data_IF_762117566356
#
_entry.id   IF_762117566356
#
_cell.length_a   1.000
_cell.length_b   1.000
_cell.length_c   1.000
_cell.angle_alpha   90.00
_cell.angle_beta   90.00
_cell.angle_gamma   90.00
#
_symmetry.space_group_name_H-M   'P 1'
#
loop_
_entity.id
_entity.type
_entity.pdbx_description
1 polymer ?
#
# COMPACT_ATOMS: atom_id res chain seq x y z
N UNK A 1 -24.62 1.65 2.20
CA UNK A 1 -24.48 0.81 1.58
C UNK A 1 -23.30 1.54 -0.35
N UNK A 2 -22.46 1.19 0.10
CA UNK A 2 -22.09 1.65 -1.50
C UNK A 2 -22.02 0.85 -2.48
N UNK A 3 -22.04 1.66 -3.71
CA UNK A 3 -22.36 0.86 -5.28
C UNK A 3 -21.40 -0.08 -5.52
N UNK A 4 -21.99 -0.94 -5.87
CA UNK A 4 -20.15 -1.62 -6.78
C UNK A 4 -20.07 -1.02 -7.85
N UNK A 5 -18.73 -1.08 -8.25
CA UNK A 5 -17.64 -0.05 -9.04
C UNK A 5 -17.70 -1.42 -10.38
N UNK A 6 -18.09 -1.16 -11.42
CA UNK A 6 -17.56 -2.02 -12.34
C UNK A 6 -16.53 -1.70 -13.17
N UNK A 7 -15.55 -2.44 -14.12
CA UNK A 7 -14.46 -1.55 -14.80
C UNK A 7 -15.21 -0.90 -16.17
N UNK A 8 -14.21 -0.08 -17.09
CA UNK A 8 -14.89 0.19 -18.12
C UNK A 8 -13.50 0.30 -18.74
N UNK A 9 -14.04 0.72 -20.30
CA UNK A 9 -12.87 0.58 -21.42
C UNK A 9 -11.84 1.62 -21.44
N UNK A 10 -12.30 2.42 -20.58
CA UNK A 10 -11.51 3.63 -19.90
C UNK A 10 -10.27 3.37 -18.98
N UNK A 11 -10.41 1.89 -18.50
CA UNK A 11 -9.76 2.30 -16.93
C UNK A 11 -8.18 1.64 -17.38
N UNK A 12 -7.41 2.65 -16.30
CA UNK A 12 -6.09 2.44 -16.56
C UNK A 12 -5.56 1.41 -15.40
N UNK A 13 -4.73 0.57 -15.28
CA UNK A 13 -4.34 -0.60 -14.59
C UNK A 13 -3.02 -0.17 -14.01
N UNK A 14 -2.51 -0.07 -12.69
CA UNK A 14 -1.84 0.18 -12.00
C UNK A 14 -1.48 -0.46 -10.96
N UNK A 15 0.24 -0.70 -10.43
CA UNK A 15 0.23 -1.51 -8.98
C UNK A 15 0.61 -0.19 -7.88
N UNK A 16 1.00 -0.65 -6.92
CA UNK A 16 1.08 -0.26 -5.63
C UNK A 16 2.27 1.36 -6.12
N UNK A 17 3.18 0.48 -6.85
CA UNK A 17 4.34 1.47 -7.35
C UNK A 17 3.36 2.99 -8.64
N UNK A 18 2.19 2.40 -8.81
CA UNK A 18 1.73 3.10 -10.08
C UNK A 18 2.21 3.33 -11.30
N UNK A 19 3.05 1.56 -11.34
CA UNK A 19 3.69 1.51 -12.63
C UNK A 19 2.37 0.89 -13.60
N UNK A 20 2.10 0.93 -14.56
CA UNK A 20 0.95 0.66 -15.76
C UNK A 20 1.31 -1.28 -15.62
N UNK A 21 0.25 -2.00 -16.00
CA UNK A 21 0.49 -3.26 -16.07
C UNK A 21 -1.33 -3.40 -17.25
N UNK A 22 -0.78 -5.05 -17.64
CA UNK A 22 -1.72 -4.85 -18.67
C UNK A 22 -3.00 -6.29 -17.85
N UNK A 23 -3.83 -6.08 -18.00
CA UNK A 23 -4.89 -6.98 -17.15
C UNK A 23 -4.90 -8.29 -17.47
N UNK A 24 -4.86 -9.15 -16.94
CA UNK A 24 -4.43 -10.88 -16.69
C UNK A 24 -5.28 -11.34 -17.06
N UNK A 25 -6.45 -11.04 -17.14
CA UNK A 25 -7.70 -11.34 -18.05
C UNK A 25 -8.49 -10.59 -18.52
N UNK A 26 -10.20 -11.33 -19.34
CA UNK A 26 -11.18 -10.03 -19.99
C UNK A 26 -11.92 -8.80 -18.88
N UNK A 27 -11.74 -8.34 -18.79
CA UNK A 27 -12.13 -6.44 -17.95
C UNK A 27 -13.83 -6.34 -17.91
N UNK A 28 -14.29 -7.05 -19.00
CA UNK A 28 -15.96 -7.10 -19.04
C UNK A 28 -16.76 -7.35 -17.81
N UNK A 29 -17.66 -6.50 -17.29
CA UNK A 29 -18.60 -6.96 -16.18
C UNK A 29 -17.19 -7.59 -14.86
N UNK A 30 -16.27 -7.22 -14.70
CA UNK A 30 -15.92 -7.48 -13.87
C UNK A 30 -15.61 -5.61 -12.48
N UNK A 31 -15.40 -5.98 -11.49
CA UNK A 31 -15.04 -5.23 -10.28
C UNK A 31 -13.56 -4.50 -10.33
N UNK A 32 -13.96 -2.94 -9.98
CA UNK A 32 -12.52 -2.41 -10.09
C UNK A 32 -12.29 -2.64 -8.50
N UNK A 33 -10.81 -2.48 -8.25
CA UNK A 33 -10.22 -2.51 -7.22
C UNK A 33 -10.68 -1.79 -5.93
N UNK A 34 -11.23 -0.67 -6.28
CA UNK A 34 -11.70 0.34 -4.79
C UNK A 34 -13.11 -0.77 -4.33
N UNK A 35 -13.60 -1.80 -5.08
CA UNK A 35 -14.61 -2.67 -4.26
C UNK A 35 -13.99 -2.71 -2.93
N UNK A 36 -12.55 -3.37 -3.23
CA UNK A 36 -12.03 -3.63 -1.49
C UNK A 36 -11.71 -2.61 -0.88
N UNK A 37 -11.35 -1.53 -0.96
CA UNK A 37 -11.65 -0.29 0.21
C UNK A 37 -12.75 -0.41 0.52
N UNK A 38 -13.90 -0.12 -0.35
CA UNK A 38 -15.38 0.18 0.24
C UNK A 38 -15.86 -0.93 0.92
N UNK A 39 -15.37 -2.13 0.76
CA UNK A 39 -16.32 -3.32 1.67
C UNK A 39 -15.21 -3.03 2.95
N UNK A 40 -13.94 -2.70 3.17
CA UNK A 40 -13.64 -2.76 4.52
C UNK A 40 -13.75 -1.37 5.13
N UNK A 41 -13.89 -0.36 4.21
CA UNK A 41 -14.78 0.90 4.85
C UNK A 41 -16.52 0.14 5.64
N UNK A 42 -17.10 -0.66 4.92
CA UNK A 42 -18.29 -1.08 5.49
C UNK A 42 -18.11 -1.95 6.64
N UNK A 43 -17.29 -3.09 6.38
CA UNK A 43 -16.72 -3.75 7.80
C UNK A 43 -16.62 -3.11 8.78
N UNK A 44 -16.00 -2.09 8.66
CA UNK A 44 -15.53 -1.40 10.19
C UNK A 44 -16.34 -0.50 10.45
N UNK A 45 -17.28 -0.15 9.66
CA UNK A 45 -18.36 0.59 9.72
C UNK A 45 -18.03 2.48 10.02
N UNK A 46 -16.77 2.56 9.16
CA UNK A 46 -16.21 3.95 9.38
C UNK A 46 -17.59 5.18 9.29
N UNK A 47 -17.06 6.25 9.15
CA UNK A 47 -18.27 7.43 8.55
C UNK A 47 -18.22 7.30 7.06
N UNK A 48 -19.17 7.94 6.86
CA UNK A 48 -19.44 7.86 5.47
C UNK A 48 -18.65 8.61 4.99
N UNK A 49 -17.99 10.17 5.60
CA UNK A 49 -17.22 10.67 5.08
C UNK A 49 -15.93 10.04 4.88
N UNK A 50 -15.45 8.48 4.71
CA UNK A 50 -14.21 8.31 4.53
C UNK A 50 -14.57 7.58 2.78
N UNK A 51 -15.96 7.54 2.25
CA UNK A 51 -16.14 7.32 0.83
C UNK A 51 -16.26 8.85 -0.13
N UNK A 52 -16.61 10.13 0.88
CA UNK A 52 -16.59 11.30 0.35
C UNK A 52 -14.85 11.86 0.33
N UNK A 53 -14.22 11.32 0.98
CA UNK A 53 -12.60 11.65 0.71
C UNK A 53 -12.35 10.76 -0.46
N UNK A 54 -12.62 9.58 -1.07
CA UNK A 54 -12.34 8.76 -2.05
C UNK A 54 -12.80 9.67 -3.61
N UNK A 55 -14.01 10.19 -3.43
CA UNK A 55 -14.73 10.91 -4.34
C UNK A 55 -13.90 12.44 -4.36
N UNK A 56 -13.54 12.96 -3.67
CA UNK A 56 -12.81 14.51 -3.28
C UNK A 56 -11.66 14.22 -4.00
N UNK A 57 -10.92 13.31 -3.82
CA UNK A 57 -9.72 12.47 -4.56
C UNK A 57 -10.04 12.36 -5.74
N UNK A 58 -10.52 11.39 -6.22
CA UNK A 58 -11.04 11.43 -7.93
C UNK A 58 -11.29 12.46 -8.23
N UNK A 59 -11.88 13.47 -7.64
CA UNK A 59 -12.70 14.69 -8.60
C UNK A 59 -11.49 15.83 -8.77
N UNK A 60 -10.71 15.96 -7.54
CA UNK A 60 -9.28 16.77 -7.78
C UNK A 60 -8.27 16.83 -8.47
N UNK A 61 -7.62 15.23 -8.60
CA UNK A 61 -6.82 14.73 -8.72
C UNK A 61 -6.58 13.88 -10.33
N UNK A 62 -8.18 13.13 -10.33
CA UNK A 62 -8.57 12.60 -11.28
C UNK A 62 -8.66 11.06 -10.99
N UNK A 63 -9.53 10.36 -11.67
CA UNK A 63 -9.30 8.76 -11.77
C UNK A 63 -8.00 8.20 -11.45
N UNK A 64 -7.65 6.85 -10.95
CA UNK A 64 -6.25 5.96 -11.30
C UNK A 64 -5.17 7.08 -9.96
N UNK A 65 -5.65 8.04 -9.73
CA UNK A 65 -4.28 8.66 -8.99
C UNK A 65 -3.89 8.45 -7.68
N UNK A 66 -4.53 7.38 -6.97
CA UNK A 66 -4.23 7.30 -5.17
C UNK A 66 -4.51 5.76 -5.48
N UNK A 67 -3.31 5.60 -4.88
CA UNK A 67 -3.00 4.02 -4.24
C UNK A 67 -3.52 3.93 -2.84
N UNK A 68 -4.51 3.02 -2.83
CA UNK A 68 -4.86 2.66 -1.24
C UNK A 68 -4.08 1.39 -0.55
N UNK A 69 -4.03 1.61 0.51
CA UNK A 69 -3.34 0.10 1.72
C UNK A 69 -4.87 0.21 2.17
N UNK A 70 -4.86 -1.46 2.35
CA UNK A 70 -6.11 -1.70 3.37
C UNK A 70 -4.63 -2.95 4.34
N UNK A 71 -5.01 -2.18 5.65
CA UNK A 71 -3.55 -2.46 6.38
C UNK A 71 -4.83 -3.78 7.74
N UNK A 72 -4.02 -4.36 8.32
CA UNK A 72 -4.65 -5.27 9.17
C UNK A 72 -3.56 -5.48 10.38
N UNK A 73 -4.09 -5.34 11.47
CA UNK A 73 -3.18 -4.90 12.62
C UNK A 73 -3.28 -6.42 13.99
N UNK A 74 -4.01 -6.99 13.01
CA UNK A 74 -4.29 -8.24 13.98
C UNK A 74 -5.70 -8.16 14.25
N UNK A 75 -6.55 -7.18 15.20
CA UNK A 75 -7.81 -6.45 15.65
C UNK A 75 -8.51 -5.57 15.22
N UNK A 76 -7.54 -4.68 14.39
CA UNK A 76 -8.59 -3.68 13.59
C UNK A 76 -8.13 -3.03 12.15
N UNK A 77 -8.59 -2.68 11.30
CA UNK A 77 -8.18 -2.07 10.30
C UNK A 77 -7.71 -0.75 10.14
N UNK A 78 -6.84 -0.49 9.00
CA UNK A 78 -6.45 0.82 8.50
C UNK A 78 -5.99 1.24 7.74
N UNK A 79 -6.35 2.69 7.03
CA UNK A 79 -5.75 2.57 5.98
C UNK A 79 -5.04 4.06 5.33
N UNK A 80 -4.33 3.62 4.60
CA UNK A 80 -3.46 4.51 3.82
C UNK A 80 -3.56 4.78 2.16
N UNK A 81 -3.44 5.88 2.03
CA UNK A 81 -3.22 6.94 0.59
C UNK A 81 -2.35 7.22 0.32
N UNK A 82 -1.82 6.44 -0.80
CA UNK A 82 -0.48 7.15 -1.24
C UNK A 82 -0.47 7.40 -3.28
N UNK A 83 0.58 8.35 -2.87
CA UNK A 83 0.24 9.83 -4.23
C UNK A 83 1.60 9.55 -5.15
N UNK A 84 1.16 9.19 -6.37
CA UNK A 84 3.04 9.26 -7.15
C UNK A 84 3.01 10.45 -7.76
N UNK A 85 4.23 11.11 -8.23
CA UNK A 85 4.59 11.73 -8.86
C UNK A 85 6.10 11.87 -9.77
N UNK A 86 6.28 10.95 -10.31
CA UNK A 86 7.86 10.53 -10.66
C UNK A 86 8.53 11.46 -11.67
N UNK A 87 7.78 12.76 -12.03
CA UNK A 87 8.43 14.31 -12.66
C UNK A 87 9.40 14.87 -11.23
N UNK A 88 9.03 14.03 -10.10
CA UNK A 88 9.67 15.12 -8.51
C UNK A 88 9.59 16.43 -8.67
N UNK A 89 10.48 17.38 -8.55
CA UNK A 89 10.86 18.39 -8.44
C UNK A 89 9.99 19.42 -9.68
N UNK A 90 9.25 18.65 -10.83
CA UNK A 90 8.20 19.41 -11.90
C UNK A 90 7.17 18.89 -11.52
N UNK A 91 6.82 18.05 -10.54
CA UNK A 91 5.44 17.54 -10.11
C UNK A 91 4.55 18.65 -10.64
N UNK A 92 3.26 17.42 -10.94
CA UNK A 92 1.68 18.62 -11.37
C UNK A 92 0.97 18.03 -9.65
N UNK A 93 1.37 16.67 -9.50
CA UNK A 93 0.93 15.92 -8.06
C UNK A 93 1.73 16.31 -7.05
N UNK A 94 1.17 17.19 -6.28
CA UNK A 94 2.48 17.53 -4.80
C UNK A 94 1.18 17.68 -4.16
N UNK A 95 1.86 17.21 -2.63
CA UNK A 95 1.60 16.96 -1.03
C UNK A 95 0.69 17.81 -0.97
N UNK A 96 1.02 19.47 -1.16
CA UNK A 96 0.01 21.08 -0.68
C UNK A 96 -1.46 20.37 -1.87
N UNK A 97 -1.32 20.02 -3.01
CA UNK A 97 -2.74 19.85 -3.62
C UNK A 97 -3.31 18.75 -2.86
N UNK A 98 -2.81 17.86 -2.29
CA UNK A 98 -3.42 16.66 -2.00
C UNK A 98 -4.16 17.40 -0.26
N UNK A 99 -3.11 18.39 0.29
CA UNK A 99 -3.92 18.81 1.48
C UNK A 99 -4.92 19.41 1.22
N UNK A 100 -4.92 20.52 0.38
CA UNK A 100 -6.65 21.26 -0.07
C UNK A 100 -7.70 20.62 -0.25
N UNK A 101 -7.27 19.21 -0.44
CA UNK A 101 -8.95 18.12 -0.84
C UNK A 101 -8.80 17.88 0.80
N UNK A 102 -7.93 17.42 1.45
CA UNK A 102 -8.10 16.80 2.84
C UNK A 102 -8.40 17.31 3.28
N UNK A 103 -8.41 18.75 3.77
CA UNK A 103 -8.72 19.87 4.53
C UNK A 103 -10.28 20.04 4.24
N UNK A 104 -10.91 19.93 3.61
CA UNK A 104 -12.34 19.50 3.94
C UNK A 104 -12.82 18.91 5.08
N UNK A 105 -12.09 17.92 5.39
CA UNK A 105 -12.53 16.67 6.08
C UNK A 105 -11.44 17.07 7.90
N UNK A 106 -10.35 17.09 7.51
CA UNK A 106 -10.08 16.87 8.78
C UNK A 106 -8.51 18.50 8.31
N UNK A 107 -8.14 18.89 9.70
CA UNK A 107 -7.66 20.31 9.85
C UNK A 107 -5.75 20.01 9.60
N UNK A 108 -4.90 20.55 8.63
CA UNK A 108 -3.77 20.08 8.87
C UNK A 108 -2.66 21.44 9.16
N UNK A 109 -1.55 21.38 9.73
CA UNK A 109 -1.19 22.34 10.36
C UNK A 109 0.32 22.42 9.47
N UNK A 110 0.81 21.13 8.90
CA UNK A 110 2.12 20.97 8.65
C UNK A 110 2.15 22.19 7.05
N UNK A 111 3.18 22.70 6.83
CA UNK A 111 4.03 23.30 6.33
C UNK A 111 4.88 22.22 4.88
N UNK A 112 4.75 22.25 3.92
CA UNK A 112 5.49 21.65 3.12
C UNK A 112 6.53 21.92 2.39
N UNK A 113 7.86 21.71 2.28
CA UNK A 113 8.55 22.12 0.68
C UNK A 113 8.78 21.38 -0.16
N UNK A 114 7.42 21.93 -1.04
CA UNK A 114 7.47 21.39 -2.08
C UNK A 114 8.95 21.48 -3.03
N UNK A 115 10.16 22.15 -2.61
CA UNK A 115 11.13 21.89 -3.42
C UNK A 115 12.09 20.45 -3.04
N UNK A 116 11.38 19.59 -2.41
CA UNK A 116 12.07 18.43 -1.98
C UNK A 116 11.64 17.51 -2.94
N UNK A 117 12.77 17.01 -3.90
CA UNK A 117 12.99 16.08 -5.12
C UNK A 117 11.96 14.36 -4.40
N UNK A 118 11.08 14.47 -3.68
CA UNK A 118 10.01 13.49 -3.16
C UNK A 118 9.52 12.92 -4.73
N UNK A 119 9.19 11.77 -5.01
CA UNK A 119 8.25 10.97 -6.11
C UNK A 119 6.92 10.45 -5.28
N UNK A 120 7.01 10.26 -4.28
CA UNK A 120 5.36 9.69 -3.58
C UNK A 120 5.45 10.29 -2.29
N UNK A 121 3.94 10.49 -2.24
CA UNK A 121 3.79 10.44 -0.18
C UNK A 121 2.44 9.62 0.02
N UNK A 122 2.23 9.87 1.39
CA UNK A 122 1.07 9.29 1.92
C UNK A 122 0.38 9.89 3.25
N UNK A 123 -0.58 9.17 3.40
CA UNK A 123 -1.30 9.99 4.52
C UNK A 123 -2.17 8.38 4.82
N UNK A 124 -2.07 8.67 6.42
CA UNK A 124 -2.99 7.69 6.89
C UNK A 124 -4.18 7.97 7.42
N UNK A 125 -5.16 7.36 7.15
CA UNK A 125 -7.02 7.32 7.18
C UNK A 125 -7.47 6.68 7.72
N UNK A 126 -7.75 7.22 9.26
CA UNK A 126 -8.85 6.40 10.52
C UNK A 126 -9.92 7.16 10.51
N UNK A 127 -10.61 6.40 11.01
CA UNK A 127 -12.00 7.29 11.69
C UNK A 127 -11.89 8.29 12.10
N UNK A 128 -11.09 8.86 13.60
CA UNK A 128 -10.80 10.54 14.07
C UNK A 128 -10.22 11.15 12.84
N UNK A 129 -9.90 10.76 12.06
CA UNK A 129 -9.50 11.65 10.97
C UNK A 129 -10.49 11.96 9.76
N UNK A 130 -11.01 11.20 9.53
CA UNK A 130 -12.26 11.56 8.32
C UNK A 130 -13.36 12.59 8.72
N UNK A 131 -13.66 12.21 10.74
CA UNK A 131 -14.44 12.70 11.81
C UNK A 131 -14.17 14.12 11.91
N UNK A 132 -12.79 14.57 11.76
CA UNK A 132 -11.99 15.66 11.97
C UNK A 132 -12.16 15.84 13.58
N UNK A 133 -11.86 14.65 14.42
CA UNK A 133 -11.70 14.20 15.69
C UNK A 133 -10.25 14.59 15.94
N UNK A 134 -9.33 14.35 15.21
CA UNK A 134 -8.25 14.62 14.64
C UNK A 134 -7.34 15.12 13.74
N UNK A 135 -6.62 15.86 14.07
CA UNK A 135 -5.71 16.02 12.58
C UNK A 135 -4.94 15.37 11.58
N UNK A 136 -4.86 15.64 10.29
CA UNK A 136 -3.70 15.39 9.69
C UNK A 136 -2.67 15.82 10.35
N UNK A 137 -1.72 15.11 11.13
CA UNK A 137 -0.35 15.47 11.73
C UNK A 137 0.62 14.93 11.34
N UNK A 138 0.79 14.11 10.40
CA UNK A 138 2.17 13.29 9.48
C UNK A 138 2.07 12.94 8.28
N UNK A 139 2.81 13.03 7.21
CA UNK A 139 2.83 12.78 5.81
C UNK A 139 4.36 11.95 6.07
N UNK A 140 3.82 11.10 5.01
CA UNK A 140 5.17 9.79 5.22
C UNK A 140 5.82 10.53 3.58
N UNK A 141 6.59 11.05 3.39
CA UNK A 141 7.48 11.47 2.38
C UNK A 141 8.15 10.53 1.80
N UNK A 142 8.38 10.18 0.27
CA UNK A 142 9.05 9.07 -0.24
C UNK A 142 10.54 9.89 -0.81
N UNK A 143 11.65 9.66 -0.85
CA UNK A 143 12.41 10.39 -1.97
C UNK A 143 13.27 9.39 -2.61
N UNK A 144 13.53 9.53 -3.90
CA UNK A 144 14.81 7.85 -4.44
C UNK A 144 16.04 8.33 -4.04
N UNK A 145 16.76 6.88 -3.63
CA UNK A 145 17.69 6.44 -3.59
C UNK A 145 18.82 6.52 -4.67
N UNK A 146 19.63 7.09 -5.26
CA UNK A 146 20.48 7.19 -6.46
C UNK A 146 21.32 5.67 -6.00
N UNK A 147 21.65 5.01 -6.93
CA UNK A 147 22.41 3.59 -7.15
C UNK A 147 22.01 2.29 -6.97
N UNK A 148 20.79 2.07 -6.72
CA UNK A 148 19.97 0.91 -7.30
C UNK A 148 19.63 0.49 -8.68
N UNK A 149 19.74 -0.94 -9.02
CA UNK A 149 19.14 -1.20 -10.72
C UNK A 149 17.82 -1.01 -10.88
N UNK A 150 17.09 -1.21 -9.41
CA UNK A 150 15.79 -1.30 -10.18
C UNK A 150 15.26 0.10 -10.13
N UNK A 151 15.02 0.42 -8.17
CA UNK A 151 14.62 1.11 -7.59
C UNK A 151 14.97 1.31 -6.23
N UNK A 152 15.13 2.45 -5.33
CA UNK A 152 15.05 2.49 -4.03
C UNK A 152 14.70 3.64 -3.16
N UNK A 153 13.86 3.56 -2.62
CA UNK A 153 13.29 4.30 -1.37
C UNK A 153 13.78 4.96 -0.56
N UNK A 154 13.69 5.92 0.35
CA UNK A 154 13.76 6.55 1.87
C UNK A 154 12.75 7.22 1.81
N UNK A 155 11.73 7.05 3.09
CA UNK A 155 10.56 7.35 3.51
C UNK A 155 10.39 8.07 4.47
N UNK A 156 9.89 9.38 4.84
CA UNK A 156 10.66 10.10 6.13
C UNK A 156 9.36 10.99 6.26
N UNK A 157 8.88 10.81 7.80
CA UNK A 157 7.81 11.16 8.75
C UNK A 157 7.97 13.09 8.63
N UNK A 158 7.21 13.40 7.98
CA UNK A 158 6.60 15.05 8.45
C UNK A 158 6.06 15.10 9.12
N UNK A 159 6.75 15.96 9.98
CA UNK A 159 5.32 16.43 11.42
C UNK A 159 5.94 17.88 11.56
N UNK A 160 5.45 18.52 12.44
CA UNK A 160 5.33 19.92 12.44
C UNK A 160 6.85 20.02 13.59
N UNK A 161 7.08 18.96 14.46
CA UNK A 161 8.47 19.05 15.17
C UNK A 161 9.24 18.83 14.12
N UNK A 162 9.35 18.34 13.14
CA UNK A 162 10.54 18.04 12.25
C UNK A 162 10.56 16.88 11.46
N UNK A 163 11.21 16.41 11.20
CA UNK A 163 11.53 15.63 9.79
C UNK A 163 12.31 14.08 10.14
N UNK A 164 11.64 12.85 10.21
CA UNK A 164 12.77 11.54 11.07
C UNK A 164 12.77 10.68 9.95
N UNK A 165 13.72 9.84 9.68
CA UNK A 165 13.84 9.16 8.77
C UNK A 165 13.52 7.64 9.02
N UNK A 166 12.10 7.05 8.14
CA UNK A 166 11.51 5.85 8.71
C UNK A 166 12.02 4.52 7.79
N UNK A 167 12.56 4.47 6.69
CA UNK A 167 12.59 3.14 6.59
C UNK A 167 13.30 3.56 4.89
N UNK A 168 14.08 2.57 4.47
CA UNK A 168 14.72 2.49 3.39
C UNK A 168 14.03 0.66 2.56
N UNK A 169 13.31 1.33 1.31
CA UNK A 169 13.17 0.88 0.41
C UNK A 169 14.04 0.45 -0.65
N UNK A 170 13.88 -1.30 -1.08
CA UNK A 170 15.27 -2.36 -2.23
C UNK A 170 13.61 -2.76 -2.59
N UNK A 171 13.89 -2.60 -3.96
CA UNK A 171 12.96 -2.97 -5.15
C UNK A 171 13.46 -4.21 -5.84
N UNK A 172 13.37 -5.21 -6.33
CA UNK A 172 13.60 -6.50 -7.21
C UNK A 172 13.04 -6.94 -8.06
N UNK A 173 13.51 -7.50 -9.12
CA UNK A 173 12.89 -7.76 -9.79
C UNK A 173 12.51 -9.70 -9.76
N UNK A 174 11.40 -9.64 -9.25
CA UNK A 174 10.66 -11.50 -8.57
C UNK A 174 11.62 -12.50 -9.38
N UNK A 175 11.62 -12.55 -10.73
CA UNK A 175 12.01 -13.22 -11.48
C UNK A 175 13.09 -13.56 -11.98
N UNK A 176 14.39 -12.35 -11.61
CA UNK A 176 15.65 -12.95 -12.20
C UNK A 176 16.51 -12.52 -11.04
N UNK A 177 15.89 -11.90 -9.80
CA UNK A 177 17.09 -11.37 -8.35
C UNK A 177 16.72 -12.11 -7.40
N UNK A 178 16.27 -13.40 -7.33
CA UNK A 178 15.89 -14.29 -6.01
C UNK A 178 16.81 -14.04 -5.33
N UNK A 179 18.10 -14.45 -5.38
CA UNK A 179 19.72 -14.16 -4.42
C UNK A 179 19.38 -12.88 -4.23
N UNK A 180 19.85 -11.86 -4.91
CA UNK A 180 19.61 -10.43 -4.27
C UNK A 180 18.39 -10.10 -2.98
N UNK A 181 17.50 -10.62 -3.41
CA UNK A 181 16.24 -10.65 -2.56
C UNK A 181 16.32 -11.43 -1.40
N UNK A 182 17.28 -12.78 -1.46
CA UNK A 182 17.44 -13.39 -0.19
C UNK A 182 18.66 -12.81 1.01
N UNK A 183 19.52 -12.34 -0.12
CA UNK A 183 20.76 -11.73 0.60
C UNK A 183 19.91 -10.32 1.31
N UNK A 184 19.30 -9.30 0.75
CA UNK A 184 18.95 -8.59 1.34
C UNK A 184 17.95 -8.48 2.63
N UNK A 185 16.87 -10.04 2.53
CA UNK A 185 16.55 -10.24 3.62
C UNK A 185 17.51 -10.72 4.72
N UNK A 186 18.63 -11.57 4.27
CA UNK A 186 19.44 -11.54 5.59
C UNK A 186 20.49 -10.27 6.39
N UNK A 187 20.44 -9.33 5.41
CA UNK A 187 20.62 -7.51 5.82
C UNK A 187 19.32 -7.61 7.23
N UNK A 188 18.98 -7.74 7.99
CA UNK A 188 18.50 -7.58 8.95
C UNK A 188 19.17 -7.33 10.14
N UNK A 189 18.34 -6.22 10.92
CA UNK A 189 18.81 -6.21 12.32
C UNK A 189 17.46 -6.73 13.26
N UNK A 190 16.31 -7.10 12.56
CA UNK A 190 15.41 -7.12 13.62
C UNK A 190 15.20 -8.99 13.77
N UNK A 191 15.78 -9.88 12.42
CA UNK A 191 15.66 -11.15 12.42
C UNK A 191 17.16 -11.98 11.80
N UNK A 192 17.21 -13.24 12.83
CA UNK A 192 18.38 -13.95 12.72
C UNK A 192 17.99 -14.87 11.52
N UNK A 193 18.41 -14.71 10.37
CA UNK A 193 18.13 -15.27 9.30
C UNK A 193 19.16 -16.82 9.22
N UNK A 194 19.58 -17.42 10.47
CA UNK A 194 19.90 -18.61 10.88
C UNK A 194 19.03 -19.32 11.80
N UNK A 195 18.22 -18.69 12.13
CA UNK A 195 16.93 -19.47 12.97
C UNK A 195 15.25 -19.16 12.89
N UNK A 196 15.93 -18.29 11.65
CA UNK A 196 13.77 -17.98 10.91
C UNK A 196 14.33 -18.95 9.40
N UNK A 197 13.60 -19.76 8.94
CA UNK A 197 13.79 -19.87 7.31
C UNK A 197 13.45 -18.34 6.56
N UNK A 198 14.31 -18.26 5.39
CA UNK A 198 13.83 -17.16 4.50
C UNK A 198 12.28 -17.51 3.95
N UNK A 199 12.07 -18.82 3.76
CA UNK A 199 10.46 -19.09 3.02
C UNK A 199 9.57 -18.43 4.06
N UNK A 200 10.09 -18.68 5.45
CA UNK A 200 8.70 -17.39 6.29
C UNK A 200 8.67 -16.32 5.68
N UNK A 201 9.25 -15.65 5.15
CA UNK A 201 9.15 -14.07 4.76
C UNK A 201 9.19 -14.05 3.46
N UNK A 202 9.47 -15.12 2.13
CA UNK A 202 10.04 -15.06 1.50
C UNK A 202 9.05 -16.25 0.62
N UNK A 203 8.13 -16.31 1.41
CA UNK A 203 6.54 -17.09 1.20
C UNK A 203 6.49 -17.59 -0.17
N UNK A 204 7.11 -19.16 -0.65
CA UNK A 204 6.73 -19.32 -1.82
C UNK A 204 5.36 -19.51 -2.35
N UNK A 205 4.34 -19.16 -1.89
CA UNK A 205 2.72 -19.07 -2.55
C UNK A 205 2.65 -17.26 -3.06
N UNK A 206 3.65 -16.20 -2.70
CA UNK A 206 3.90 -15.20 -3.05
C UNK A 206 4.44 -14.66 -4.22
N UNK A 207 5.68 -15.85 -4.04
CA UNK A 207 6.95 -15.59 -4.41
C UNK A 207 6.64 -15.16 -6.34
N UNK A 208 5.52 -15.97 -6.88
CA UNK A 208 5.45 -15.93 -8.36
C UNK A 208 4.43 -14.66 -8.11
N UNK A 209 5.19 -13.02 -8.88
CA UNK A 209 5.02 -11.92 -8.45
C UNK A 209 5.87 -11.06 -10.19
N UNK A 210 5.80 -9.65 -9.93
CA UNK A 210 6.53 -9.16 -10.44
C UNK A 210 7.73 -8.56 -10.12
N UNK A 211 7.52 -7.91 -9.12
CA UNK A 211 8.36 -7.46 -8.25
C UNK A 211 8.32 -7.80 -6.39
N UNK A 212 9.49 -7.67 -5.79
CA UNK A 212 9.50 -7.80 -4.65
C UNK A 212 10.30 -6.54 -3.84
N UNK A 213 9.51 -6.00 -2.68
CA UNK A 213 10.34 -4.84 -2.29
C UNK A 213 10.60 -5.41 -0.59
N UNK A 214 11.61 -5.46 -0.23
CA UNK A 214 12.06 -5.53 0.97
C UNK A 214 12.99 -4.09 1.95
N UNK A 215 12.20 -4.05 2.93
CA UNK A 215 12.32 -2.54 3.65
C UNK A 215 12.69 -2.99 4.82
N UNK A 216 13.77 -2.30 5.09
CA UNK A 216 13.96 -1.77 6.82
C UNK A 216 13.70 -0.66 7.02
N UNK A 217 12.78 -1.17 8.62
CA UNK A 217 12.47 -0.01 9.27
C UNK A 217 13.29 0.12 10.63
N UNK A 218 12.56 1.03 11.29
CA UNK A 218 13.00 1.62 12.83
C UNK A 218 12.81 0.02 14.10
N UNK A 219 11.71 -0.39 13.99
CA UNK A 219 11.67 -1.23 14.92
C UNK A 219 11.30 -2.98 14.05
N UNK A 220 11.45 -2.95 12.89
CA UNK A 220 11.24 -3.91 11.96
C UNK A 220 11.59 -4.09 10.73
N UNK A 221 10.92 -5.47 10.06
CA UNK A 221 11.69 -5.24 8.22
C UNK A 221 9.89 -5.45 7.82
N UNK A 222 9.86 -5.48 6.95
CA UNK A 222 8.55 -5.54 5.63
C UNK A 222 9.48 -5.90 4.67
N UNK A 223 8.27 -7.32 4.00
CA UNK A 223 8.39 -7.93 2.95
C UNK A 223 6.80 -7.67 1.49
N UNK A 224 7.22 -6.87 0.75
CA UNK A 224 6.13 -6.64 -0.43
C UNK A 224 6.00 -7.47 -1.74
N UNK A 225 5.15 -8.03 -2.00
CA UNK A 225 4.93 -8.90 -3.43
C UNK A 225 4.11 -8.12 -4.28
N UNK A 226 4.86 -7.88 -5.44
CA UNK A 226 3.78 -6.78 -6.15
C UNK A 226 3.57 -7.96 -7.08
N UNK A 227 1.70 -7.27 -7.99
CA UNK A 227 1.74 -8.07 -8.75
C UNK A 227 1.15 -9.89 -8.44
N UNK A 228 0.84 -9.87 -7.95
CA UNK A 228 0.09 -11.27 -7.53
C UNK A 228 -1.31 -11.47 -7.83
N UNK A 229 -1.76 -12.60 -7.99
CA UNK A 229 -3.14 -12.55 -8.86
C UNK A 229 -4.04 -13.09 -7.70
N UNK A 230 -5.69 -13.11 -7.82
CA UNK A 230 -6.37 -13.54 -6.74
C UNK A 230 -6.35 -14.34 -6.12
N UNK A 231 -6.47 -15.49 -6.45
CA UNK A 231 -5.71 -16.04 -5.52
C UNK A 231 -4.40 -16.66 -4.40
N UNK A 232 -3.58 -16.12 -4.75
CA UNK A 232 -2.44 -15.47 -4.07
C UNK A 232 -2.90 -14.63 -2.86
N UNK A 233 -3.55 -13.19 -3.35
CA UNK A 233 -4.79 -12.59 -2.01
C UNK A 233 -5.29 -12.91 -1.38
N UNK A 234 -5.91 -14.26 -1.99
CA UNK A 234 -6.92 -15.27 -0.92
C UNK A 234 -6.30 -15.75 -0.34
N UNK A 235 -4.66 -16.33 -0.38
CA UNK A 235 -4.11 -17.57 0.47
C UNK A 235 -3.10 -16.15 1.43
N UNK A 236 -2.81 -15.14 1.61
CA UNK A 236 -2.18 -14.23 1.75
C UNK A 236 -3.25 -13.35 2.98
N UNK A 237 -4.83 -13.59 3.12
CA UNK A 237 -5.77 -12.88 3.84
C UNK A 237 -5.91 -13.94 4.64
N UNK A 238 -6.00 -15.64 4.20
CA UNK A 238 -6.29 -16.80 4.60
C UNK A 238 -4.69 -16.69 6.11
N UNK A 239 -3.53 -16.63 5.62
CA UNK A 239 -2.76 -17.00 6.17
C UNK A 239 -2.67 -16.10 7.31
N UNK A 240 -2.60 -14.73 7.28
CA UNK A 240 -2.72 -13.57 8.37
C UNK A 240 -3.82 -13.16 8.67
N UNK A 241 -4.94 -14.12 8.58
CA UNK A 241 -6.05 -14.54 9.67
C UNK A 241 -6.73 -12.97 9.16
N UNK A 242 -6.91 -12.51 8.29
CA UNK A 242 -8.28 -11.41 8.14
C UNK A 242 -9.31 -11.34 8.25
N UNK A 243 -10.14 -10.44 8.33
CA UNK A 243 -11.80 -10.74 9.13
C UNK A 243 -12.47 -11.70 8.11
N UNK A 244 -13.13 -12.41 8.60
CA UNK A 244 -13.54 -13.36 7.39
C UNK A 244 -14.55 -12.71 6.44
N UNK A 245 -15.20 -11.99 6.91
CA UNK A 245 -16.00 -11.14 5.92
C UNK A 245 -15.21 -10.50 4.72
N UNK A 246 -13.78 -10.27 4.73
CA UNK A 246 -13.10 -9.47 3.49
C UNK A 246 -12.60 -10.77 3.22
N UNK A 247 -12.53 -11.83 3.71
CA UNK A 247 -12.12 -13.14 2.92
C UNK A 247 -13.33 -13.90 2.25
N UNK A 248 -13.92 -14.28 2.19
CA UNK A 248 -15.48 -14.08 1.79
C UNK A 248 -15.95 -13.67 0.88
N UNK A 249 -15.50 -12.07 1.07
CA UNK A 249 -16.13 -11.60 -0.30
C UNK A 249 -15.17 -10.92 -1.48
N UNK A 250 -14.32 -11.50 -1.09
CA UNK A 250 -12.83 -11.67 -2.18
C UNK A 250 -13.15 -13.39 -2.61
N UNK A 251 -13.47 -14.38 -1.81
CA UNK A 251 -13.65 -15.72 -2.50
C UNK A 251 -14.33 -15.57 -3.18
N UNK A 252 -16.01 -15.07 -2.85
CA UNK A 252 -17.24 -14.97 -3.19
C UNK A 252 -17.28 -14.42 -4.94
N UNK A 253 -16.26 -13.35 -5.03
CA UNK A 253 -16.49 -12.57 -5.85
C UNK A 253 -15.18 -12.79 -6.75
N UNK A 254 -14.02 -14.04 -6.45
CA UNK A 254 -12.84 -14.14 -7.19
C UNK A 254 -13.05 -13.87 -8.91
N UNK A 255 -13.43 -14.48 -9.57
CA UNK A 255 -14.19 -14.52 -10.67
C UNK A 255 -14.73 -13.43 -11.06
N UNK A 256 -14.66 -12.10 -10.62
CA UNK A 256 -15.15 -10.36 -10.56
C UNK A 256 -13.33 -10.30 -10.71
N UNK A 257 -12.68 -10.65 -9.81
CA UNK A 257 -11.65 -9.93 -9.31
C UNK A 257 -10.17 -10.56 -9.91
N UNK A 258 -10.20 -11.56 -10.83
CA UNK A 258 -9.02 -12.40 -11.70
C UNK A 258 -8.36 -11.13 -12.62
N UNK A 259 -9.03 -10.66 -12.56
CA UNK A 259 -8.63 -9.87 -14.24
C UNK A 259 -7.67 -8.60 -13.66
N UNK A 260 -7.35 -8.67 -12.45
CA UNK A 260 -6.59 -7.49 -11.73
C UNK A 260 -5.36 -8.24 -11.04
N UNK A 261 -4.24 -7.48 -11.06
CA UNK A 261 -3.27 -7.84 -10.01
C UNK A 261 -3.11 -7.36 -8.74
N UNK A 262 -3.19 -7.50 -7.93
CA UNK A 262 -2.96 -6.79 -6.82
C UNK A 262 -1.39 -6.95 -5.88
N UNK A 263 -1.23 -5.86 -4.80
CA UNK A 263 -0.09 -5.98 -4.29
C UNK A 263 0.00 -6.76 -2.67
N UNK A 264 0.73 -6.96 -2.13
CA UNK A 264 0.29 -7.18 -0.61
C UNK A 264 1.88 -7.14 0.23
N UNK A 265 1.81 -6.90 1.29
CA UNK A 265 3.00 -6.85 2.24
C UNK A 265 2.74 -7.16 3.59
N UNK A 266 3.46 -7.28 4.16
CA UNK A 266 3.81 -7.70 5.61
C UNK A 266 5.34 -6.91 6.56
N UNK A 267 5.00 -6.34 7.83
CA UNK A 267 5.46 -6.17 8.51
C UNK A 267 5.90 -6.96 9.79
N UNK A 268 6.74 -7.51 9.63
CA UNK A 268 7.60 -8.75 10.64
C UNK A 268 9.01 -8.00 11.37
N UNK A 269 9.16 -9.05 12.55
CA UNK A 269 10.11 -8.89 13.74
C UNK A 269 10.23 -10.33 13.87
N UNK A 270 11.55 -10.68 14.81
CA UNK A 270 11.84 -12.05 15.53
C UNK A 270 11.31 -12.25 17.07
N UNK A 271 10.33 -12.72 16.98
CA UNK A 271 10.06 -13.02 18.63
C UNK A 271 10.51 -14.47 19.14
N UNK A 272 11.63 -14.35 19.39
CA UNK A 272 12.53 -15.85 20.07
C UNK A 272 13.02 -16.20 18.44
N UNK A 273 12.21 -17.68 18.32
CA UNK A 273 12.71 -18.27 16.85
C UNK A 273 11.97 -18.51 16.13
N UNK A 274 10.40 -17.39 16.27
CA UNK A 274 9.77 -17.48 15.64
C UNK A 274 9.69 -15.90 14.72
N UNK A 275 9.10 -15.75 13.33
CA UNK A 275 8.73 -14.57 12.77
C UNK A 275 7.63 -14.27 13.18
N UNK A 276 7.49 -13.05 13.87
CA UNK A 276 6.33 -12.17 14.35
C UNK A 276 5.68 -11.06 13.34
N UNK A 277 4.68 -11.41 12.78
CA UNK A 277 3.89 -10.66 11.72
C UNK A 277 3.47 -9.59 12.74
N UNK A 278 3.59 -8.78 12.30
CA UNK A 278 2.43 -7.37 13.52
C UNK A 278 1.60 -5.80 12.66
N UNK A 279 1.60 -6.20 11.29
CA UNK A 279 0.94 -5.45 10.72
C UNK A 279 1.20 -6.44 8.79
N UNK A 280 -0.17 -6.40 8.00
CA UNK A 280 0.19 -6.69 6.57
C UNK A 280 -0.79 -5.57 6.41
N UNK A 281 -0.90 -5.54 4.75
CA UNK A 281 -1.50 -5.20 3.86
C UNK A 281 -1.95 -5.34 2.76
N UNK A 282 -3.29 -4.90 1.92
CA UNK A 282 -3.22 -5.28 0.49
C UNK A 282 -3.44 -3.79 0.03
N UNK A 283 -3.18 -3.67 -1.18
CA UNK A 283 -3.34 -2.61 -1.81
C UNK A 283 -4.11 -2.42 -3.33
N UNK A 284 -4.54 -1.83 -3.90
CA UNK A 284 -4.99 -1.36 -5.17
C UNK A 284 -4.58 0.37 -5.77
N UNK A 285 -5.73 0.76 -6.93
CA UNK A 285 -5.90 1.96 -6.97
C UNK A 285 -7.12 2.22 -7.46
N UNK A 286 -7.47 3.85 -7.34
CA UNK A 286 -8.62 4.13 -7.51
C UNK A 286 -8.40 5.66 -8.38
#
# INVERSE_FOLDING_TARGET
>A
MYREEFTTPADRYFNYCWWPYTPVAKVEHKFRPVNLLFQSFELAAIDSRAFEVVEALRSDLGDFRTVYGVKWMGNRLGWEFYFYDYKRRERELSISKVLDTIRRFSSCSLEVNERLPYFMFSIDLDEDLVCGDRNLDVIHMYIGNPGSTVSSGISYDLREAGTTLENLYYFFNAGSQLLDIEEKVCCSAHVDATKIPISEILRPELRRCNTICIANKQHNDTAYFSGVDVGQLIFFLKWLNYPQPIIDFTEHNRAKLDHLLYDVGFDYTAKGNQLDVIKSGYYGVF
#
